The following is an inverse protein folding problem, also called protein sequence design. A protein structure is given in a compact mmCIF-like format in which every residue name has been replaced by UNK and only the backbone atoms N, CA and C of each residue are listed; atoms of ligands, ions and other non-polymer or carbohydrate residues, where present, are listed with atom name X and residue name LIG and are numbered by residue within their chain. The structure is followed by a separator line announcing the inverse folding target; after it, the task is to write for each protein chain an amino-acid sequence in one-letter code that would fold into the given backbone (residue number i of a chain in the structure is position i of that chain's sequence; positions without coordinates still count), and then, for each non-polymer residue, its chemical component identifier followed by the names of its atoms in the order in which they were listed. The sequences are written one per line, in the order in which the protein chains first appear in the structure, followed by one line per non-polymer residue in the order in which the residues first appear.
data_IF_926753315584
#
_entry.id   IF_926753315584
#
_cell.length_a   1.000
_cell.length_b   1.000
_cell.length_c   1.000
_cell.angle_alpha   90.00
_cell.angle_beta   90.00
_cell.angle_gamma   90.00
#
_symmetry.space_group_name_H-M   'P 1'
#
loop_
_entity.id
_entity.type
_entity.pdbx_description
1 polymer ?
#
# COMPACT_ATOMS: atom_id res chain seq x y z
N UNK A 1 36.64 -3.67 9.91
CA UNK A 1 36.42 -4.45 8.88
C UNK A 1 34.59 -4.28 8.78
N UNK A 2 34.35 -3.07 7.63
CA UNK A 2 33.24 -2.90 7.76
C UNK A 2 33.09 -4.56 6.56
N UNK A 3 31.80 -4.98 6.70
CA UNK A 3 30.93 -5.90 6.22
C UNK A 3 30.38 -5.01 5.26
N UNK A 4 31.03 -5.59 3.86
CA UNK A 4 30.25 -4.78 2.61
C UNK A 4 28.75 -5.70 2.52
N UNK A 5 28.13 -4.69 2.28
CA UNK A 5 26.76 -5.11 2.11
C UNK A 5 26.57 -5.43 0.54
N UNK A 6 26.93 -7.13 0.18
CA UNK A 6 27.22 -7.31 -1.37
C UNK A 6 25.41 -6.85 -2.24
N UNK A 7 26.17 -5.82 -2.82
CA UNK A 7 24.74 -5.01 -3.97
C UNK A 7 24.61 -6.53 -4.46
N UNK A 8 23.16 -7.00 -4.92
CA UNK A 8 22.69 -8.07 -5.67
C UNK A 8 23.19 -8.02 -6.40
N UNK A 9 23.88 -9.50 -7.54
CA UNK A 9 24.14 -9.01 -8.51
C UNK A 9 23.42 -9.16 -10.04
N UNK A 10 23.20 -7.74 -10.50
CA UNK A 10 22.56 -7.63 -11.72
C UNK A 10 22.26 -8.23 -12.84
N UNK A 11 23.33 -8.94 -13.07
CA UNK A 11 22.50 -10.02 -14.18
C UNK A 11 21.86 -11.14 -13.82
N UNK A 12 21.73 -11.43 -12.15
CA UNK A 12 20.89 -12.53 -11.32
C UNK A 12 19.68 -11.70 -11.36
N UNK A 13 19.87 -10.57 -11.03
CA UNK A 13 18.24 -10.04 -10.83
C UNK A 13 17.73 -10.02 -11.87
N UNK A 14 18.15 -9.47 -13.21
CA UNK A 14 17.85 -9.15 -14.50
C UNK A 14 17.27 -10.44 -14.66
N UNK A 15 18.18 -11.94 -14.64
CA UNK A 15 17.82 -13.24 -14.87
C UNK A 15 16.15 -13.86 -14.23
N UNK A 16 16.24 -13.50 -13.10
CA UNK A 16 14.77 -13.49 -12.24
C UNK A 16 14.15 -12.66 -12.41
N UNK A 17 14.20 -11.47 -12.84
CA UNK A 17 13.26 -10.26 -13.09
C UNK A 17 12.31 -11.15 -14.58
N UNK A 18 13.16 -11.23 -15.31
CA UNK A 18 12.49 -12.12 -16.98
C UNK A 18 11.51 -12.43 -16.75
N UNK A 19 11.52 -13.36 -15.79
CA UNK A 19 10.42 -15.15 -15.61
C UNK A 19 9.56 -14.28 -14.93
N UNK A 20 9.13 -13.29 -14.08
CA UNK A 20 8.20 -12.49 -13.02
C UNK A 20 7.04 -12.27 -14.52
N UNK A 21 6.01 -12.87 -13.89
CA UNK A 21 4.73 -11.99 -15.13
C UNK A 21 4.17 -10.97 -14.28
N UNK A 22 4.10 -9.79 -14.97
CA UNK A 22 3.35 -8.78 -14.07
C UNK A 22 1.74 -8.82 -15.15
N UNK A 23 0.75 -8.94 -14.04
CA UNK A 23 -0.46 -8.43 -14.30
C UNK A 23 -0.74 -7.39 -15.29
N UNK A 24 -1.84 -7.19 -16.23
CA UNK A 24 -2.12 -6.14 -17.12
C UNK A 24 -2.88 -5.64 -15.99
N UNK A 25 -3.03 -3.90 -15.99
CA UNK A 25 -3.80 -2.87 -15.51
C UNK A 25 -5.26 -3.23 -16.14
N UNK A 26 -6.36 -4.09 -15.02
CA UNK A 26 -7.52 -3.72 -15.71
C UNK A 26 -8.31 -2.49 -15.77
N UNK A 27 -8.47 -2.14 -16.94
CA UNK A 27 -9.49 -1.23 -17.18
C UNK A 27 -10.68 0.08 -16.79
N UNK A 28 -10.73 -0.57 -16.05
CA UNK A 28 -11.45 0.05 -14.73
C UNK A 28 -10.79 0.89 -13.58
N UNK A 29 -9.83 0.25 -13.53
CA UNK A 29 -8.50 1.01 -12.65
C UNK A 29 -8.10 2.49 -13.14
N UNK A 30 -7.76 2.35 -14.04
CA UNK A 30 -7.11 3.58 -15.45
C UNK A 30 -8.37 4.33 -15.17
N UNK A 31 -9.93 4.05 -16.00
CA UNK A 31 -10.66 5.05 -15.53
C UNK A 31 -11.03 5.52 -14.73
N UNK A 32 -10.85 4.82 -13.11
CA UNK A 32 -11.52 5.85 -12.28
C UNK A 32 -9.78 6.84 -11.53
N UNK A 33 -8.85 6.40 -11.70
CA UNK A 33 -7.82 7.25 -11.55
C UNK A 33 -7.78 8.60 -12.50
N UNK A 34 -7.81 8.16 -13.81
CA UNK A 34 -8.27 9.60 -14.96
C UNK A 34 -9.32 10.11 -14.23
N UNK A 35 -10.36 9.86 -13.89
CA UNK A 35 -11.44 10.73 -13.61
C UNK A 35 -11.52 11.55 -12.41
N UNK A 36 -11.02 10.50 -11.54
CA UNK A 36 -10.46 10.91 -9.80
C UNK A 36 -9.85 12.59 -10.20
N UNK A 37 -8.74 12.42 -11.09
CA UNK A 37 -7.82 13.71 -11.55
C UNK A 37 -8.38 14.62 -12.22
N UNK A 38 -9.94 14.53 -12.83
CA UNK A 38 -10.33 15.72 -13.48
C UNK A 38 -10.51 17.50 -12.43
N UNK A 39 -10.75 17.89 -12.92
CA UNK A 39 -11.07 19.19 -12.34
C UNK A 39 -12.77 18.81 -11.66
N UNK A 40 -13.61 18.43 -12.72
CA UNK A 40 -15.20 18.26 -12.78
C UNK A 40 -15.54 16.82 -13.12
N UNK A 41 -14.92 16.05 -12.28
CA UNK A 41 -15.55 14.25 -12.53
C UNK A 41 -16.71 13.87 -12.93
N UNK A 42 -17.11 13.41 -13.41
CA UNK A 42 -18.37 12.71 -14.46
C UNK A 42 -18.46 11.26 -13.73
N UNK A 43 -19.26 12.13 -12.35
CA UNK A 43 -19.72 10.92 -11.56
C UNK A 43 -21.32 9.32 -12.40
N UNK A 44 -21.40 10.38 -13.52
CA UNK A 44 -22.62 9.27 -14.42
C UNK A 44 -21.84 8.19 -15.07
N UNK A 45 -20.27 8.74 -15.59
CA UNK A 45 -19.54 7.83 -16.26
C UNK A 45 -19.01 6.47 -15.33
N UNK A 46 -19.03 7.10 -13.93
CA UNK A 46 -18.14 6.01 -13.59
C UNK A 46 -19.46 4.66 -12.91
N UNK A 47 -20.82 5.45 -12.20
CA UNK A 47 -21.81 4.97 -12.10
C UNK A 47 -21.69 3.94 -13.17
N UNK A 48 -21.86 4.26 -14.37
CA UNK A 48 -21.75 2.94 -15.74
C UNK A 48 -20.96 2.39 -16.03
N UNK A 49 -19.43 2.49 -15.22
CA UNK A 49 -18.24 1.97 -15.28
C UNK A 49 -18.40 0.87 -13.83
N UNK A 50 -18.74 1.15 -12.90
CA UNK A 50 -18.49 0.67 -11.21
C UNK A 50 -20.17 -0.65 -11.52
N UNK A 51 -21.12 0.07 -12.33
CA UNK A 51 -22.49 -0.89 -12.58
C UNK A 51 -22.30 -1.98 -13.45
N UNK A 52 -21.33 -2.02 -14.14
CA UNK A 52 -20.97 -3.33 -15.55
C UNK A 52 -20.45 -4.12 -14.59
N UNK A 53 -19.86 -3.86 -13.26
CA UNK A 53 -19.45 -5.24 -12.60
C UNK A 53 -19.93 -5.39 -11.29
N UNK A 54 -20.85 -6.11 -10.91
CA UNK A 54 -22.08 -6.85 -9.88
C UNK A 54 -20.74 -6.97 -8.36
N UNK A 55 -19.83 -7.26 -8.87
CA UNK A 55 -18.38 -7.93 -7.45
C UNK A 55 -18.05 -5.89 -6.83
N UNK A 56 -17.55 -5.11 -8.12
CA UNK A 56 -17.64 -3.52 -7.74
C UNK A 56 -18.55 -3.39 -7.00
N UNK A 57 -19.41 -2.96 -7.68
CA UNK A 57 -20.90 -2.00 -7.37
C UNK A 57 -21.56 -3.16 -5.94
N UNK A 58 -21.41 -3.87 -5.64
CA UNK A 58 -21.80 -4.81 -3.91
C UNK A 58 -21.02 -4.20 -3.08
N UNK A 59 -19.64 -4.10 -3.77
CA UNK A 59 -18.54 -3.96 -2.40
C UNK A 59 -19.09 -2.52 -2.15
N UNK A 60 -18.94 -1.56 -2.99
CA UNK A 60 -19.05 -0.10 -2.75
C UNK A 60 -20.34 0.52 -2.58
N UNK A 61 -21.32 -0.19 -2.72
CA UNK A 61 -22.62 -0.37 -2.13
C UNK A 61 -22.52 -0.63 -0.52
N UNK A 62 -22.31 -1.88 0.01
CA UNK A 62 -21.97 -2.68 0.88
C UNK A 62 -21.02 -1.51 1.97
N UNK A 63 -19.81 -0.76 1.41
CA UNK A 63 -19.08 0.19 2.19
C UNK A 63 -19.53 1.66 2.47
N UNK A 64 -20.77 2.15 1.65
CA UNK A 64 -21.45 2.99 1.85
C UNK A 64 -22.99 2.99 2.74
N UNK A 65 -22.82 1.51 3.29
CA UNK A 65 -23.88 1.38 3.89
C UNK A 65 -23.03 0.77 5.36
N UNK A 66 -21.95 1.14 5.60
CA UNK A 66 -21.59 0.95 6.70
C UNK A 66 -22.65 1.69 8.20
N UNK A 67 -22.20 1.27 9.27
CA UNK A 67 -22.45 2.33 10.66
C UNK A 67 -22.02 3.15 10.80
N UNK A 68 -20.90 3.43 10.58
CA UNK A 68 -19.50 4.49 10.02
C UNK A 68 -20.07 6.21 9.48
N UNK A 69 -20.78 5.65 8.17
CA UNK A 69 -21.54 6.77 7.41
C UNK A 69 -22.65 7.06 8.01
N UNK A 70 -23.62 6.08 8.96
CA UNK A 70 -24.72 7.02 9.79
C UNK A 70 -25.81 7.23 9.43
N UNK A 71 -25.85 6.27 8.14
CA UNK A 71 -26.91 7.00 7.33
C UNK A 71 -28.28 6.15 7.72
N UNK A 72 -29.39 6.84 7.83
CA UNK A 72 -30.78 6.57 8.12
C UNK A 72 -31.71 5.75 7.29
N UNK A 73 -30.90 6.28 5.60
CA UNK A 73 -31.83 5.35 4.78
C UNK A 73 -30.10 4.17 4.06
N UNK A 74 -30.61 3.41 3.93
CA UNK A 74 -29.62 2.37 3.43
C UNK A 74 -29.67 2.38 1.75
N UNK A 75 -28.11 3.16 0.84
CA UNK A 75 -27.93 3.26 -0.15
C UNK A 75 -28.48 1.93 -1.13
N UNK A 76 -28.56 1.68 -2.09
CA UNK A 76 -29.15 0.99 -3.37
C UNK A 76 -28.70 1.06 -4.24
N UNK A 77 -28.04 2.07 -4.83
CA UNK A 77 -27.42 2.45 -5.94
C UNK A 77 -26.02 2.79 -6.28
N UNK A 78 -24.84 2.52 -7.12
CA UNK A 78 -23.62 3.05 -7.14
C UNK A 78 -23.53 4.59 -6.72
N UNK A 79 -24.41 5.20 -7.85
CA UNK A 79 -24.54 6.51 -8.25
C UNK A 79 -25.00 7.56 -6.57
N UNK A 80 -25.74 6.46 -5.70
CA UNK A 80 -25.65 6.89 -4.31
C UNK A 80 -24.43 6.86 -3.35
N UNK A 81 -23.95 5.97 -3.76
CA UNK A 81 -22.07 4.96 -2.83
C UNK A 81 -21.39 6.23 -3.03
N UNK A 82 -21.37 6.62 -4.80
CA UNK A 82 -20.54 7.57 -5.08
C UNK A 82 -20.33 8.98 -3.97
N UNK A 83 -21.89 9.34 -4.25
CA UNK A 83 -22.18 10.68 -3.42
C UNK A 83 -22.42 10.84 -2.11
N UNK A 84 -22.10 9.33 -1.11
CA UNK A 84 -22.44 9.18 0.29
C UNK A 84 -20.68 9.49 0.43
N UNK A 85 -19.80 8.51 -0.17
CA UNK A 85 -18.19 7.83 -0.31
C UNK A 85 -17.29 9.46 -0.67
N UNK A 86 -17.72 9.70 -1.89
CA UNK A 86 -16.88 10.46 -2.75
C UNK A 86 -16.15 9.70 -3.52
N UNK A 87 -15.44 10.22 -4.64
CA UNK A 87 -14.80 9.59 -5.86
C UNK A 87 -13.57 8.52 -5.43
N UNK A 88 -13.20 9.57 -4.36
CA UNK A 88 -11.67 9.13 -4.16
C UNK A 88 -12.13 7.77 -3.27
N UNK A 89 -12.98 7.82 -2.35
CA UNK A 89 -13.14 6.67 -1.50
C UNK A 89 -13.19 5.40 -2.39
N UNK A 90 -14.05 5.67 -3.60
CA UNK A 90 -14.78 4.68 -4.12
C UNK A 90 -13.43 4.54 -5.02
N UNK A 91 -12.57 5.01 -5.68
CA UNK A 91 -11.24 4.64 -6.68
C UNK A 91 -10.04 3.79 -6.20
N UNK A 92 -10.15 4.25 -4.16
CA UNK A 92 -9.41 2.90 -3.50
C UNK A 92 -10.13 1.81 -3.12
N UNK A 93 -11.24 1.84 -2.75
CA UNK A 93 -12.06 0.71 -2.49
C UNK A 93 -11.49 -0.20 -4.03
N UNK A 94 -12.27 0.50 -5.11
CA UNK A 94 -12.16 -0.58 -6.46
C UNK A 94 -10.73 -0.93 -6.91
N UNK A 95 -9.49 -0.02 -6.99
CA UNK A 95 -7.86 -0.23 -6.64
C UNK A 95 -7.89 -1.68 -6.12
N UNK A 96 -7.97 -1.06 -5.10
CA UNK A 96 -7.43 -2.35 -3.53
C UNK A 96 -8.11 -4.11 -4.66
N UNK A 97 -9.98 -3.76 -4.70
CA UNK A 97 -10.23 -5.33 -5.78
C UNK A 97 -9.81 -5.58 -6.69
N UNK A 98 -9.22 -4.32 -7.74
CA UNK A 98 -8.31 -4.68 -8.91
C UNK A 98 -7.50 -5.06 -8.13
N UNK A 99 -6.79 -4.60 -8.05
CA UNK A 99 -5.49 -5.61 -7.32
C UNK A 99 -5.17 -6.97 -6.69
N UNK A 100 -6.80 -7.02 -5.65
CA UNK A 100 -6.77 -8.22 -5.30
C UNK A 100 -7.32 -9.40 -6.07
N UNK A 101 -7.78 -8.72 -7.12
CA UNK A 101 -8.10 -9.70 -8.34
C UNK A 101 -7.57 -10.22 -9.44
N UNK A 102 -6.34 -9.05 -9.72
CA UNK A 102 -4.93 -9.52 -11.05
C UNK A 102 -4.30 -9.90 -10.19
N UNK A 103 -4.07 -10.03 -9.13
CA UNK A 103 -3.06 -11.07 -8.33
C UNK A 103 -3.75 -12.27 -7.65
N UNK A 104 -5.14 -12.67 -7.97
CA UNK A 104 -5.67 -13.91 -7.04
C UNK A 104 -4.71 -15.22 -8.21
N UNK A 105 -3.68 -15.94 -7.92
CA UNK A 105 -3.45 -16.45 -8.69
C UNK A 105 -3.55 -18.03 -7.64
N UNK A 106 -3.17 -19.16 -7.53
CA UNK A 106 -3.27 -20.20 -6.94
C UNK A 106 -2.79 -20.22 -5.78
N UNK A 107 -2.03 -18.95 -5.09
CA UNK A 107 -1.91 -18.33 -3.96
C UNK A 107 -3.11 -18.78 -3.07
N UNK A 108 -2.96 -19.98 -2.01
CA UNK A 108 -4.03 -20.13 -1.07
C UNK A 108 -3.78 -18.52 -0.53
N UNK A 109 -4.80 -18.32 0.70
CA UNK A 109 -5.88 -17.08 0.88
C UNK A 109 -4.88 -16.20 1.67
N UNK A 110 -4.62 -15.14 0.80
CA UNK A 110 -4.19 -14.07 0.76
C UNK A 110 -4.98 -12.67 1.84
N UNK A 111 -6.17 -13.08 2.45
CA UNK A 111 -7.69 -12.31 2.93
C UNK A 111 -6.82 -11.45 3.74
N UNK A 112 -5.51 -11.90 4.85
CA UNK A 112 -4.79 -11.41 5.68
C UNK A 112 -4.04 -10.47 5.46
N UNK A 113 -3.23 -11.00 4.05
CA UNK A 113 -2.25 -9.80 3.29
C UNK A 113 -3.44 -8.80 3.17
N UNK A 114 -4.36 -8.91 1.73
CA UNK A 114 -5.27 -7.97 1.77
C UNK A 114 -5.68 -7.20 2.78
N UNK A 115 -5.83 -7.55 3.93
CA UNK A 115 -6.34 -6.63 5.53
C UNK A 115 -5.44 -5.80 5.80
N UNK A 116 -4.19 -6.22 5.69
CA UNK A 116 -2.68 -5.28 6.16
C UNK A 116 -2.90 -4.39 5.23
N UNK A 117 -2.81 -4.87 3.75
CA UNK A 117 -2.34 -3.62 3.01
C UNK A 117 -3.31 -2.81 2.72
N UNK A 118 -4.86 -2.97 2.94
CA UNK A 118 -5.84 -1.77 3.35
C UNK A 118 -5.51 -1.08 4.67
N UNK A 119 -5.10 -1.78 5.64
CA UNK A 119 -4.60 -1.25 6.65
C UNK A 119 -3.98 0.39 6.66
N UNK A 120 -2.72 -0.27 6.13
CA UNK A 120 -1.87 0.22 5.69
C UNK A 120 -1.92 1.51 5.07
N UNK A 121 -2.69 1.00 3.90
CA UNK A 121 -2.76 2.38 2.48
C UNK A 121 -3.67 3.54 3.31
N UNK A 122 -4.17 2.79 4.45
CA UNK A 122 -5.43 3.78 4.84
C UNK A 122 -4.49 4.91 6.23
N UNK A 123 -4.03 4.47 7.06
CA UNK A 123 -2.09 4.55 7.81
C UNK A 123 -1.76 5.70 7.05
N UNK A 124 -1.20 5.30 6.03
CA UNK A 124 -0.27 6.19 5.31
C UNK A 124 -1.13 7.63 4.66
N UNK A 125 -2.29 7.50 4.09
CA UNK A 125 -3.13 8.27 3.60
C UNK A 125 -3.84 9.55 4.85
N UNK A 126 -3.74 9.27 5.84
CA UNK A 126 -3.97 9.69 7.34
C UNK A 126 -2.75 10.34 7.62
N UNK A 127 -1.52 10.15 7.87
CA UNK A 127 -0.17 10.56 7.96
C UNK A 127 -0.05 11.26 7.27
N UNK A 128 -0.07 11.42 5.94
CA UNK A 128 -0.01 12.32 4.68
C UNK A 128 -1.20 13.79 5.23
N UNK A 129 -1.97 13.43 5.69
CA UNK A 129 -3.10 14.78 6.05
C UNK A 129 -2.66 15.27 6.98
N UNK A 130 -2.09 14.74 7.88
CA UNK A 130 -1.30 15.75 9.22
C UNK A 130 -0.63 16.21 8.67
N UNK A 131 0.44 15.60 8.03
CA UNK A 131 2.26 16.37 7.40
C UNK A 131 1.53 17.41 6.22
N UNK A 132 0.94 17.75 5.50
CA UNK A 132 0.50 18.65 4.62
C UNK A 132 1.09 18.74 3.29
N UNK A 133 2.06 18.13 3.04
CA UNK A 133 3.33 18.44 2.01
C UNK A 133 3.15 17.42 1.63
N UNK A 134 2.64 16.33 1.89
CA UNK A 134 2.72 14.89 0.71
C UNK A 134 1.35 14.41 0.94
N UNK A 135 0.87 14.06 -0.72
CA UNK A 135 -0.20 13.87 -1.11
C UNK A 135 -0.68 12.76 -0.22
N UNK A 136 -2.17 13.09 0.19
CA UNK A 136 -3.04 11.99 0.87
C UNK A 136 -3.79 10.72 -0.57
N UNK A 137 -3.79 11.10 -1.73
CA UNK A 137 -4.22 10.08 -2.29
C UNK A 137 -2.76 9.32 -2.93
N UNK A 138 -1.64 10.33 -2.88
CA UNK A 138 -0.88 9.96 -3.24
C UNK A 138 -0.14 8.69 -2.21
N UNK A 139 -0.11 9.07 -1.26
CA UNK A 139 0.17 8.30 -0.05
C UNK A 139 -0.16 6.91 0.08
N UNK A 140 -1.91 6.92 -0.20
CA UNK A 140 -2.58 6.16 -0.02
C UNK A 140 -2.15 4.59 -1.37
N UNK A 141 -2.02 5.52 -2.56
CA UNK A 141 -1.61 4.67 -3.62
C UNK A 141 -0.48 4.07 -3.26
N UNK A 142 0.75 4.71 -2.52
CA UNK A 142 1.70 4.10 -2.20
C UNK A 142 1.28 2.72 -0.91
N UNK A 143 0.66 2.95 0.38
CA UNK A 143 0.49 2.32 1.18
C UNK A 143 -0.16 0.85 0.42
N UNK A 144 -0.99 1.28 -0.35
CA UNK A 144 -2.03 0.25 -1.15
C UNK A 144 -0.46 -0.56 -2.77
N UNK A 145 0.02 -0.57 -2.66
CA UNK A 145 1.34 -0.86 -3.78
C UNK A 145 2.72 -1.19 -2.71
N UNK A 146 2.80 -0.65 -2.17
CA UNK A 146 4.33 -0.95 -1.66
C UNK A 146 4.49 -2.36 -1.70
N UNK A 147 3.39 -3.70 -0.91
CA UNK A 147 3.88 -4.69 -0.59
C UNK A 147 3.48 -5.94 -1.76
N UNK A 148 2.63 -5.02 -3.23
CA UNK A 148 2.10 -5.61 -4.00
C UNK A 148 2.86 -6.53 -4.93
N UNK A 149 4.25 -6.56 -4.85
CA UNK A 149 5.59 -7.92 -4.97
C UNK A 149 5.60 -9.06 -4.50
N UNK A 150 4.74 -9.08 -2.85
CA UNK A 150 5.14 -10.11 -2.33
C UNK A 150 3.74 -11.21 -2.89
N UNK A 151 2.67 -10.95 -3.50
CA UNK A 151 1.47 -12.26 -3.68
C UNK A 151 1.94 -12.49 -5.78
N UNK A 152 3.19 -11.87 -6.48
CA UNK A 152 3.78 -12.44 -7.37
C UNK A 152 5.38 -12.95 -7.05
N UNK A 153 5.44 -12.84 -5.98
CA UNK A 153 6.67 -13.49 -5.50
C UNK A 153 6.09 -15.10 -4.84
N UNK A 154 5.08 -15.22 -4.14
CA UNK A 154 4.32 -15.96 -3.85
C UNK A 154 4.41 -17.40 -4.45
N UNK A 155 3.58 -16.74 -5.95
CA UNK A 155 3.25 -17.60 -7.16
C UNK A 155 4.53 -17.80 -7.53
N UNK A 156 5.44 -16.87 -8.20
CA UNK A 156 6.85 -17.43 -8.53
C UNK A 156 8.17 -18.60 -7.73
N UNK A 157 7.74 -18.44 -6.74
CA UNK A 157 8.43 -19.20 -5.90
C UNK A 157 8.29 -20.13 -4.94
N UNK A 158 8.28 -21.69 -5.20
CA UNK A 158 7.32 -22.46 -4.14
C UNK A 158 7.99 -22.16 -2.33
N UNK A 159 9.16 -21.58 -2.28
CA UNK A 159 9.45 -21.80 -1.12
C UNK A 159 9.54 -20.38 -0.46
N UNK A 160 8.83 -19.21 -0.83
CA UNK A 160 9.22 -17.96 -0.68
C UNK A 160 8.02 -18.02 0.93
N UNK A 161 6.95 -18.73 0.70
CA UNK A 161 6.33 -18.44 1.93
C UNK A 161 6.96 -19.02 3.50
N UNK A 162 8.21 -20.08 2.73
CA UNK A 162 9.42 -19.58 3.93
C UNK A 162 10.35 -18.25 4.14
N UNK A 163 10.13 -17.69 2.90
CA UNK A 163 11.14 -16.43 3.13
C UNK A 163 10.09 -15.68 3.82
N UNK A 164 9.36 -15.15 3.70
CA UNK A 164 8.39 -14.45 4.74
C UNK A 164 8.39 -15.16 5.99
N UNK A 165 8.54 -16.28 6.80
CA UNK A 165 8.31 -16.70 7.47
C UNK A 165 10.01 -16.31 8.50
N UNK A 166 10.88 -16.71 7.91
CA UNK A 166 12.36 -16.19 7.69
C UNK A 166 12.26 -14.65 8.03
N UNK A 167 11.68 -13.95 7.67
CA UNK A 167 12.40 -12.50 7.58
C UNK A 167 11.34 -12.38 8.52
N UNK A 168 10.06 -12.52 8.54
CA UNK A 168 9.13 -12.21 9.94
C UNK A 168 9.78 -12.22 11.37
N UNK A 169 10.90 -12.68 11.58
CA UNK A 169 11.91 -13.32 12.88
C UNK A 169 13.49 -13.10 12.41
N UNK A 170 13.64 -12.58 11.57
CA UNK A 170 14.91 -12.41 11.43
C UNK A 170 15.20 -10.72 11.93
N UNK A 171 16.60 -10.37 12.24
CA UNK A 171 17.11 -8.91 13.13
C UNK A 171 17.60 -7.99 11.88
N UNK A 172 17.35 -7.90 10.75
CA UNK A 172 17.61 -7.41 9.54
C UNK A 172 16.37 -6.83 8.89
N UNK A 173 16.51 -6.05 7.51
CA UNK A 173 15.47 -5.64 6.97
C UNK A 173 14.85 -6.95 6.00
N UNK A 174 13.47 -7.05 5.76
CA UNK A 174 12.42 -7.99 5.20
C UNK A 174 13.32 -8.34 3.66
N UNK A 175 13.95 -7.14 3.17
CA UNK A 175 14.35 -7.28 1.85
C UNK A 175 15.62 -7.85 1.74
N UNK A 176 16.59 -7.41 2.88
CA UNK A 176 17.60 -8.48 2.62
C UNK A 176 17.78 -10.08 2.29
N UNK A 177 16.67 -10.66 2.90
CA UNK A 177 16.37 -11.83 3.30
C UNK A 177 15.63 -12.50 2.05
N UNK A 178 15.01 -11.44 1.39
CA UNK A 178 14.78 -12.09 -0.25
C UNK A 178 15.45 -12.02 -1.05
N UNK A 179 16.33 -10.87 -0.97
CA UNK A 179 17.36 -10.62 -2.01
C UNK A 179 18.40 -12.23 -1.87
N UNK A 180 18.50 -12.50 -0.27
CA UNK A 180 19.65 -13.81 -0.50
C UNK A 180 19.19 -14.59 -1.14
N UNK A 181 17.43 -14.96 -1.03
CA UNK A 181 16.88 -16.22 -1.48
C UNK A 181 16.79 -16.51 -2.96
N UNK A 182 16.42 -15.29 -3.27
CA UNK A 182 15.30 -15.06 -4.48
C UNK A 182 15.99 -13.50 -5.84
N UNK A 183 17.07 -13.25 -5.00
CA UNK A 183 18.00 -12.33 -6.18
C UNK A 183 16.81 -11.05 -6.33
N UNK A 184 15.94 -10.86 -5.13
CA UNK A 184 15.15 -9.95 -5.93
C UNK A 184 14.46 -9.58 -4.39
N UNK A 185 13.32 -8.15 -4.43
CA UNK A 185 12.37 -8.49 -3.63
C UNK A 185 11.19 -7.94 -3.78
N UNK A 186 10.44 -8.12 -2.73
CA UNK A 186 8.83 -7.40 -3.36
C UNK A 186 8.50 -5.98 -3.10
N UNK A 187 9.79 -5.28 -2.87
CA UNK A 187 9.67 -3.68 -3.13
C UNK A 187 9.85 -3.26 -5.05
N UNK A 188 11.12 -4.20 -5.52
CA UNK A 188 11.54 -4.58 -6.84
C UNK A 188 10.30 -4.77 -7.81
N UNK A 189 9.89 -5.87 -7.01
CA UNK A 189 8.83 -6.42 -7.88
C UNK A 189 7.50 -5.76 -7.74
N UNK A 190 7.41 -5.01 -6.90
CA UNK A 190 5.82 -3.88 -6.99
C UNK A 190 6.11 -2.55 -7.65
N UNK A 191 7.19 -2.20 -7.72
CA UNK A 191 7.42 -0.77 -8.50
C UNK A 191 7.35 -1.77 -9.81
N UNK A 192 7.57 -2.75 -10.46
CA UNK A 192 7.64 -2.87 -11.96
C UNK A 192 5.66 -3.48 -11.88
N UNK A 193 5.27 -3.34 -11.02
CA UNK A 193 3.83 -3.52 -11.32
C UNK A 193 3.29 -2.24 -11.28
N UNK A 194 4.11 -1.27 -10.69
CA UNK A 194 3.06 0.06 -10.22
C UNK A 194 3.43 0.72 -11.48
N UNK A 195 4.77 0.72 -12.14
CA UNK A 195 4.84 1.42 -13.59
C UNK A 195 4.65 1.06 -14.63
N UNK A 196 3.80 -0.88 -14.66
CA UNK A 196 3.90 -1.41 -15.59
C UNK A 196 1.87 -0.75 -15.80
N UNK A 197 1.25 -0.58 -14.42
CA UNK A 197 -0.07 0.24 -14.35
C UNK A 197 0.02 1.63 -14.83
N UNK A 198 1.24 2.63 -15.15
CA UNK A 198 1.49 3.63 -15.08
C UNK A 198 1.25 4.64 -13.81
N UNK A 199 1.56 4.25 -12.93
CA UNK A 199 1.09 5.13 -11.53
C UNK A 199 2.31 6.32 -11.50
N UNK A 200 2.56 7.16 -10.87
CA UNK A 200 3.40 8.53 -11.27
C UNK A 200 4.85 7.95 -10.34
N UNK A 201 5.66 8.53 -11.38
CA UNK A 201 7.08 7.76 -11.20
C UNK A 201 7.62 8.29 -9.38
N UNK A 202 7.05 9.34 -9.37
CA UNK A 202 7.52 9.34 -7.86
C UNK A 202 6.70 8.05 -6.87
N UNK A 203 5.39 7.88 -6.83
CA UNK A 203 5.39 6.31 -6.40
C UNK A 203 5.92 5.53 -6.59
N UNK A 204 5.94 4.99 -7.96
CA UNK A 204 7.43 3.80 -8.05
C UNK A 204 8.93 3.74 -7.57
N UNK A 205 8.92 5.19 -7.45
CA UNK A 205 10.41 4.90 -6.78
C UNK A 205 10.09 4.91 -5.16
N UNK A 206 8.88 5.80 -4.33
CA UNK A 206 8.87 5.22 -3.07
C UNK A 206 8.83 3.76 -3.03
N UNK A 207 7.75 3.02 -3.90
CA UNK A 207 7.39 1.55 -3.66
C UNK A 207 8.81 0.48 -4.20
N UNK A 208 9.80 0.98 -4.90
CA UNK A 208 11.24 0.69 -4.79
C UNK A 208 11.99 0.83 -3.76
N UNK A 209 12.26 1.82 -3.07
CA UNK A 209 12.85 2.23 -2.05
C UNK A 209 12.82 2.24 -0.75
N UNK A 210 11.25 2.03 -0.36
CA UNK A 210 10.63 1.88 0.94
C UNK A 210 11.13 1.76 2.15
N UNK A 211 12.11 0.43 1.64
CA UNK A 211 13.03 -0.23 2.69
C UNK A 211 14.97 0.57 2.75
N UNK A 212 14.67 1.86 1.91
CA UNK A 212 15.95 1.92 2.22
C UNK A 212 16.02 3.22 3.07
N UNK A 213 16.25 2.50 4.49
CA UNK A 213 16.29 3.47 5.38
C UNK A 213 17.31 4.73 5.59
N UNK A 214 18.47 4.39 4.54
CA UNK A 214 19.25 5.70 4.48
C UNK A 214 18.87 7.20 3.94
N UNK A 215 17.41 7.21 3.02
CA UNK A 215 17.05 8.25 2.82
C UNK A 215 16.50 9.00 3.71
N UNK A 216 16.61 8.46 5.27
CA UNK A 216 15.97 9.07 6.38
C UNK A 216 17.18 10.07 7.22
N UNK A 217 18.50 9.61 6.87
CA UNK A 217 19.67 10.11 6.90
C UNK A 217 20.48 11.39 6.43
N UNK A 218 19.79 11.51 5.10
CA UNK A 218 20.57 12.62 4.25
C UNK A 218 19.79 13.81 4.13
N UNK A 219 20.74 14.94 3.79
CA UNK A 219 20.03 15.98 3.29
C UNK A 219 19.86 15.91 1.41
N UNK A 220 18.46 15.80 1.50
CA UNK A 220 18.39 15.24 0.34
C UNK A 220 17.80 16.45 -0.65
N UNK A 221 18.03 16.12 -2.02
CA UNK A 221 16.84 17.15 -3.11
C UNK A 221 15.58 16.72 -3.14
N UNK A 222 14.73 17.80 -3.13
CA UNK A 222 13.45 18.01 -2.90
C UNK A 222 12.66 16.67 -3.47
N UNK A 223 13.09 16.04 -4.74
CA UNK A 223 12.81 14.79 -5.32
C UNK A 223 12.97 13.52 -4.55
N UNK A 224 13.86 13.29 -3.85
CA UNK A 224 14.31 12.09 -3.00
C UNK A 224 13.64 13.17 -1.60
N UNK A 225 13.55 13.87 -1.13
CA UNK A 225 12.72 14.36 0.19
C UNK A 225 11.20 13.44 -0.33
N UNK A 226 10.55 14.06 -0.87
CA UNK A 226 9.15 13.47 -1.38
C UNK A 226 9.57 11.29 -1.06
N UNK A 227 10.47 10.73 -1.86
CA UNK A 227 10.80 9.14 -1.84
C UNK A 227 11.20 8.76 -0.22
N UNK A 228 11.76 9.47 0.32
CA UNK A 228 12.01 9.80 2.12
C UNK A 228 10.85 9.85 3.05
N UNK A 229 9.66 10.97 2.58
CA UNK A 229 8.89 11.20 3.26
C UNK A 229 7.86 9.56 3.39
N UNK A 230 7.78 9.12 1.90
CA UNK A 230 6.85 8.27 1.62
C UNK A 230 7.32 7.11 2.46
N UNK A 231 8.69 6.70 2.44
CA UNK A 231 9.17 5.93 3.39
C UNK A 231 9.00 6.11 4.78
N UNK A 232 9.04 6.97 5.30
CA UNK A 232 9.27 7.42 6.40
C UNK A 232 7.64 7.45 6.94
N UNK A 233 6.63 7.39 6.36
CA UNK A 233 5.40 7.06 6.24
C UNK A 233 5.00 5.95 6.14
N UNK A 234 5.38 4.68 5.31
CA UNK A 234 5.16 3.64 5.37
C UNK A 234 5.94 3.28 6.58
N UNK A 235 7.04 3.34 7.29
CA UNK A 235 7.57 2.78 8.53
C UNK A 235 6.83 3.28 9.59
N UNK A 236 6.05 4.34 9.81
CA UNK A 236 5.46 4.81 10.82
C UNK A 236 3.65 3.76 10.52
N UNK A 237 3.05 4.04 9.38
CA UNK A 237 2.30 2.88 8.94
C UNK A 237 2.38 1.38 9.89
N UNK A 238 3.69 0.93 9.16
CA UNK A 238 3.43 -0.08 9.91
C UNK A 238 3.88 -0.43 11.24
N UNK A 239 4.18 0.43 12.06
CA UNK A 239 4.19 0.66 13.50
C UNK A 239 3.28 0.47 13.88
N UNK A 240 1.91 1.12 12.76
CA UNK A 240 0.73 1.53 13.78
C UNK A 240 -0.38 0.61 13.41
N UNK A 241 0.21 -0.31 12.31
CA UNK A 241 -0.85 -0.99 11.92
C UNK A 241 0.02 -2.91 12.64
N UNK A 242 1.00 -2.70 13.26
CA UNK A 242 1.21 -4.10 13.86
C UNK A 242 1.15 -3.50 14.97
N UNK A 243 0.74 -2.31 15.97
CA UNK A 243 0.30 -1.98 17.53
C UNK A 243 -1.39 -2.33 17.22
N UNK A 244 -1.93 -1.85 15.83
CA UNK A 244 -3.35 -2.20 15.82
C UNK A 244 -3.28 -3.91 15.97
N UNK A 245 -2.90 -4.30 15.09
CA UNK A 245 -2.99 -6.21 15.04
C UNK A 245 -2.61 -6.73 16.39
N UNK A 246 -2.01 -6.47 16.96
CA UNK A 246 -1.24 -6.99 18.49
C UNK A 246 0.03 -8.06 17.65
N UNK A 247 0.89 -7.72 16.65
CA UNK A 247 1.70 -7.88 16.00
C UNK A 247 2.97 -7.73 16.68
N UNK A 248 4.36 -8.41 16.52
CA UNK A 248 5.23 -7.97 16.60
C UNK A 248 5.61 -6.96 16.03
N UNK A 249 6.23 -5.91 16.33
CA UNK A 249 7.38 -4.81 15.34
C UNK A 249 8.64 -5.63 14.41
N UNK A 250 8.78 -5.00 13.62
CA UNK A 250 9.57 -5.18 13.03
C UNK A 250 11.44 -4.68 12.78
N UNK A 251 12.27 -5.46 12.90
CA UNK A 251 13.35 -5.07 12.79
C UNK A 251 13.65 -3.51 12.48
N UNK A 252 13.63 -2.97 11.13
CA UNK A 252 13.44 -1.61 10.85
C UNK A 252 12.98 -0.50 11.92
N UNK A 253 11.67 -0.95 12.25
CA UNK A 253 11.13 0.16 13.49
C UNK A 253 12.09 0.03 14.30
N UNK A 254 12.50 -0.52 15.17
CA UNK A 254 13.26 -0.58 16.30
C UNK A 254 14.46 -0.21 16.02
N UNK A 255 15.14 -0.28 14.73
CA UNK A 255 16.22 0.46 13.93
C UNK A 255 16.86 2.16 13.78
N UNK A 256 15.24 2.55 13.13
CA UNK A 256 14.82 3.54 12.37
C UNK A 256 13.73 4.36 12.12
N UNK A 257 12.79 3.86 13.58
CA UNK A 257 11.70 4.69 13.57
C UNK A 257 11.60 6.06 14.44
N UNK A 258 12.58 6.11 15.24
CA UNK A 258 13.01 7.75 15.44
C UNK A 258 13.07 8.46 14.60
N UNK A 259 14.46 7.60 14.38
CA UNK A 259 14.54 8.87 12.76
C UNK A 259 13.59 8.98 11.92
N UNK A 260 12.67 8.20 11.94
CA UNK A 260 11.65 8.00 10.34
C UNK A 260 10.53 9.49 10.99
N UNK A 261 10.49 9.22 12.60
CA UNK A 261 9.31 10.49 13.47
C UNK A 261 10.05 11.74 13.42
N UNK A 262 11.17 11.47 13.57
CA UNK A 262 12.27 13.10 13.41
C UNK A 262 12.18 13.77 12.05
N UNK A 263 12.45 12.78 10.89
CA UNK A 263 12.12 13.28 9.43
C UNK A 263 10.82 14.04 9.08
N UNK A 264 9.61 13.47 9.44
CA UNK A 264 8.86 13.91 9.15
C UNK A 264 8.09 14.72 10.29
N UNK A 265 9.05 14.99 11.51
CA UNK A 265 8.36 16.08 12.44
C UNK A 265 7.60 15.76 13.25
N UNK A 266 7.27 14.40 13.65
CA UNK A 266 6.27 13.97 14.54
C UNK A 266 6.66 14.06 15.93
N UNK A 267 6.61 13.91 16.85
CA UNK A 267 6.35 14.03 18.03
C UNK A 267 5.79 12.39 18.63
N UNK A 268 6.21 12.48 19.53
CA UNK A 268 5.84 10.59 20.34
C UNK A 268 4.26 10.90 20.75
N UNK A 269 3.88 12.21 21.57
CA UNK A 269 2.56 12.30 21.93
C UNK A 269 1.71 12.59 20.70
N UNK A 270 1.96 13.57 19.83
CA UNK A 270 1.43 13.67 18.68
C UNK A 270 0.91 12.41 17.32
N UNK A 271 2.41 11.21 17.06
CA UNK A 271 1.80 9.90 17.08
C UNK A 271 0.57 9.32 17.81
N UNK A 272 0.76 9.19 18.89
CA UNK A 272 -0.27 8.50 19.83
C UNK A 272 -1.54 8.92 19.78
N UNK A 273 -1.54 10.44 19.88
CA UNK A 273 -3.26 10.96 19.52
C UNK A 273 -3.22 10.72 17.77
N UNK A 274 -2.63 11.12 16.86
CA UNK A 274 -3.07 10.10 15.46
C UNK A 274 -3.41 8.95 15.51
N UNK A 275 -2.51 7.69 16.16
CA UNK A 275 -3.09 5.99 16.09
C UNK A 275 -4.30 6.24 16.95
N UNK A 276 -4.93 6.97 17.85
CA UNK A 276 -5.90 6.94 19.11
C UNK A 276 -7.17 7.27 17.59
N UNK A 277 -7.06 8.41 17.24
CA UNK A 277 -7.99 8.82 15.87
C UNK A 277 -7.82 7.89 14.74
N UNK A 278 -6.85 6.97 14.42
CA UNK A 278 -6.95 6.14 13.09
C UNK A 278 -7.54 5.04 13.62
N UNK A 279 -7.52 3.95 14.78
CA UNK A 279 -7.99 3.02 15.50
C UNK A 279 -9.77 3.07 15.00
N UNK A 280 -10.10 4.10 15.40
CA UNK A 280 -11.76 4.05 14.92
C UNK A 280 -12.03 3.56 13.37
N UNK A 281 -11.09 3.86 12.68
CA UNK A 281 -11.13 3.93 10.75
C UNK A 281 -10.74 2.35 10.38
N UNK A 282 -9.67 2.25 11.43
CA UNK A 282 -9.58 0.77 11.31
C UNK A 282 -10.26 -0.17 12.01
N UNK A 283 -10.60 -0.27 12.75
CA UNK A 283 -11.71 -1.41 12.53
C UNK A 283 -13.12 -0.81 12.42
N UNK A 284 -13.52 0.18 11.84
CA UNK A 284 -14.23 0.05 10.87
C UNK A 284 -14.27 -0.73 9.46
N UNK A 285 -12.52 -0.89 9.07
CA UNK A 285 -12.07 -1.31 7.92
C UNK A 285 -11.83 -2.86 7.72
N UNK A 286 -11.68 -2.91 9.05
CA UNK A 286 -11.67 -4.35 9.34
C UNK A 286 -13.22 -5.30 10.00
N UNK A 287 -14.40 -4.50 10.60
CA UNK A 287 -15.88 -4.81 10.28
C UNK A 287 -16.44 -5.43 8.82
N UNK A 288 -16.04 -4.53 7.73
CA UNK A 288 -16.82 -5.00 6.61
C UNK A 288 -15.50 -5.57 5.63
N UNK A 289 -14.24 -6.44 5.64
CA UNK A 289 -13.90 -7.05 4.96
C UNK A 289 -14.77 -7.27 3.54
N UNK A 290 -14.13 -6.63 2.64
CA UNK A 290 -14.21 -7.05 1.24
C UNK A 290 -14.21 -8.59 0.70
#
# INVERSE_FOLDING_TARGET
MTESQTQPDSEKVAQVLVNIVIPPCPKIVLALVQEAHQEEPDLGKLDKLLSGDVGLAAAVIKTANSPYYGLNRKVQAVKQALLVLGIRAVTNIVTLLALQKALAGSAANLDRFWDRTNYHAIVCARLAKYLRFVSTDGAYTFGLFNDCGMPILIQRFPDYKETLRLANTADRPFVEVENERHHTSHALVGSLLAQSWQLPEIICKAIRDHHCMELLYEETSEAQGDVGALAAISLIADYVVNDFLNAKQEAEWEQHGAQAMSFLGFGAEELSEIKLDITDELEEARSYRL
#
